data_IF_114669507242
#
_entry.id   IF_114669507242
#
_cell.length_a   1.000
_cell.length_b   1.000
_cell.length_c   1.000
_cell.angle_alpha   90.00
_cell.angle_beta   90.00
_cell.angle_gamma   90.00
#
_symmetry.space_group_name_H-M   'P 1'
#
loop_
_entity.id
_entity.type
_entity.pdbx_description
1 polymer ?
#
# COMPACT_ATOMS: atom_id res chain seq x y z
N UNK A 1 -17.04 -0.96 31.33
CA UNK A 1 -16.42 -2.74 31.07
C UNK A 1 -15.19 -2.43 30.57
N UNK A 2 -14.15 -3.22 31.43
CA UNK A 2 -12.67 -2.89 31.81
C UNK A 2 -11.95 -3.84 30.66
N UNK A 3 -11.55 -3.15 28.99
CA UNK A 3 -10.92 -4.09 27.96
C UNK A 3 -9.71 -5.13 29.10
N UNK A 4 -9.36 -5.98 29.35
CA UNK A 4 -8.59 -7.33 29.77
C UNK A 4 -7.49 -7.10 28.58
N UNK A 5 -6.83 -6.34 28.39
CA UNK A 5 -5.60 -7.01 27.69
C UNK A 5 -4.77 -7.89 28.16
N UNK A 6 -5.12 -8.90 27.92
CA UNK A 6 -4.31 -10.25 28.37
C UNK A 6 -2.90 -10.41 27.74
N UNK A 7 -1.55 -9.71 28.51
CA UNK A 7 -0.37 -9.30 28.09
C UNK A 7 -0.03 -10.69 28.37
N UNK A 8 0.34 -11.46 27.18
CA UNK A 8 1.00 -13.09 26.80
C UNK A 8 2.63 -12.78 27.55
N UNK A 9 2.74 -12.77 28.63
CA UNK A 9 4.06 -12.39 28.90
C UNK A 9 5.25 -13.96 28.39
N UNK A 10 4.50 -14.88 28.03
CA UNK A 10 5.10 -15.96 27.81
C UNK A 10 5.61 -15.48 25.90
N UNK A 11 4.49 -15.08 25.21
CA UNK A 11 4.94 -14.32 23.95
C UNK A 11 6.22 -13.80 23.64
N UNK A 12 5.60 -12.53 24.50
CA UNK A 12 7.17 -11.48 25.12
C UNK A 12 8.25 -11.70 24.91
N UNK A 13 8.31 -12.95 26.23
CA UNK A 13 9.70 -13.91 26.27
C UNK A 13 10.62 -14.59 25.35
N UNK A 14 9.52 -15.60 24.35
CA UNK A 14 9.75 -16.17 23.21
C UNK A 14 10.50 -15.11 22.50
N UNK A 15 9.77 -14.18 22.16
CA UNK A 15 10.27 -13.11 21.00
C UNK A 15 11.51 -12.75 21.25
N UNK A 16 11.65 -12.21 22.77
CA UNK A 16 12.81 -11.26 23.36
C UNK A 16 13.88 -12.94 23.49
N UNK A 17 13.68 -14.05 23.75
CA UNK A 17 14.76 -14.91 23.50
C UNK A 17 14.95 -15.63 21.89
N UNK A 18 14.08 -15.14 20.94
CA UNK A 18 14.40 -15.25 19.64
C UNK A 18 15.22 -14.28 19.08
N UNK A 19 15.63 -12.96 19.59
CA UNK A 19 15.94 -11.80 19.16
C UNK A 19 17.37 -11.80 19.96
N UNK A 20 17.50 -12.73 20.71
CA UNK A 20 19.01 -12.36 21.63
C UNK A 20 19.64 -13.86 20.85
N UNK A 21 19.19 -14.47 20.19
CA UNK A 21 19.68 -15.43 18.68
C UNK A 21 20.05 -14.94 17.46
N UNK A 22 20.21 -13.38 17.46
CA UNK A 22 20.08 -12.72 15.75
C UNK A 22 19.36 -13.42 15.08
N UNK A 23 18.04 -13.62 15.34
CA UNK A 23 16.92 -13.84 14.29
C UNK A 23 16.49 -12.44 14.23
N UNK A 24 16.12 -11.46 13.34
CA UNK A 24 15.51 -10.95 12.43
C UNK A 24 14.90 -11.10 12.42
N UNK A 25 13.11 -10.69 13.24
CA UNK A 25 11.98 -10.94 12.76
C UNK A 25 11.61 -10.31 11.52
N UNK A 26 11.55 -11.01 9.91
CA UNK A 26 11.16 -10.17 8.96
C UNK A 26 9.40 -10.42 8.85
N UNK A 27 8.87 -8.78 8.46
CA UNK A 27 7.27 -8.74 7.96
C UNK A 27 7.70 -8.14 6.56
N UNK A 28 6.46 -8.51 6.05
CA UNK A 28 6.60 -7.86 4.82
C UNK A 28 5.05 -7.01 4.92
N UNK A 29 5.96 -6.10 3.46
CA UNK A 29 4.28 -4.83 3.10
C UNK A 29 4.26 -4.96 1.65
N UNK A 30 3.09 -5.14 1.13
CA UNK A 30 2.56 -5.27 -0.15
C UNK A 30 2.07 -3.97 -0.84
N UNK A 31 2.72 -3.93 -2.45
CA UNK A 31 2.44 -2.59 -2.83
C UNK A 31 1.71 -2.97 -3.65
N UNK A 32 0.52 -2.73 -3.89
CA UNK A 32 -0.76 -2.88 -5.07
C UNK A 32 -0.82 -1.94 -6.37
N UNK A 33 0.25 -2.42 -7.08
CA UNK A 33 -0.35 -1.49 -8.15
C UNK A 33 -1.77 -1.90 -9.46
N UNK A 34 -2.54 -1.24 -9.76
CA UNK A 34 -3.49 -1.91 -10.40
C UNK A 34 -3.78 -0.33 -11.25
N UNK A 35 -5.06 -1.26 -12.48
CA UNK A 35 -5.62 -0.17 -13.28
C UNK A 35 -7.03 -0.42 -12.98
N UNK A 36 -7.31 0.45 -12.15
CA UNK A 36 -9.05 0.41 -12.12
C UNK A 36 -9.89 0.85 -13.20
N UNK A 37 -9.20 0.60 -14.23
CA UNK A 37 -10.37 1.01 -15.52
C UNK A 37 -10.69 1.73 -15.67
N UNK A 38 -11.10 3.06 -15.02
CA UNK A 38 -11.67 4.40 -14.91
C UNK A 38 -11.72 5.23 -16.43
N UNK A 39 -11.97 6.37 -16.92
CA UNK A 39 -11.85 6.83 -17.64
C UNK A 39 -10.44 7.89 -17.32
N UNK A 40 -10.73 8.00 -15.88
CA UNK A 40 -9.19 8.94 -15.68
C UNK A 40 -8.07 8.14 -15.23
N UNK A 41 -8.14 7.03 -15.16
CA UNK A 41 -7.13 6.12 -15.02
C UNK A 41 -6.39 6.01 -16.65
N UNK A 42 -7.42 5.57 -17.73
CA UNK A 42 -6.68 5.45 -18.61
C UNK A 42 -6.19 7.01 -19.58
N UNK A 43 -6.93 8.12 -19.51
CA UNK A 43 -6.17 9.34 -19.33
C UNK A 43 -5.04 9.59 -18.98
N UNK A 44 -4.48 9.21 -17.66
CA UNK A 44 -3.22 8.89 -17.40
C UNK A 44 -2.44 7.85 -17.74
N UNK A 45 -2.65 6.47 -18.33
CA UNK A 45 -2.49 6.03 -18.87
C UNK A 45 -2.17 6.05 -20.43
N UNK A 46 -3.04 6.83 -21.15
CA UNK A 46 -2.46 7.52 -22.43
C UNK A 46 -1.32 8.27 -22.57
N UNK A 47 -0.96 9.24 -21.28
CA UNK A 47 -0.49 10.47 -21.33
C UNK A 47 0.81 9.31 -20.85
N UNK A 48 0.87 9.03 -19.84
CA UNK A 48 1.91 7.98 -19.12
C UNK A 48 2.68 6.97 -19.94
N UNK A 49 2.07 6.58 -20.49
CA UNK A 49 2.42 4.76 -21.81
C UNK A 49 2.28 3.48 -20.99
N UNK A 50 1.58 3.94 -18.96
CA UNK A 50 1.53 3.06 -18.53
C UNK A 50 0.38 2.37 -17.93
N UNK A 51 0.17 1.25 -18.29
CA UNK A 51 -1.08 0.87 -18.08
C UNK A 51 -1.91 1.18 -16.06
N UNK A 52 -0.51 0.49 -15.58
CA UNK A 52 -1.00 0.75 -14.07
C UNK A 52 -0.47 1.69 -13.45
N UNK A 53 -1.63 2.70 -13.00
CA UNK A 53 -1.36 4.21 -12.74
C UNK A 53 -1.74 4.49 -11.71
N UNK A 54 -2.03 3.34 -10.62
CA UNK A 54 -2.45 3.15 -9.13
C UNK A 54 -1.71 2.84 -8.21
N UNK A 55 -1.25 2.99 -7.08
CA UNK A 55 -0.80 3.07 -6.33
C UNK A 55 -1.30 2.38 -4.45
N UNK A 56 -1.36 1.20 -3.92
CA UNK A 56 -1.70 0.95 -2.59
C UNK A 56 -0.26 0.31 -2.00
N UNK A 57 -0.65 0.59 -0.48
CA UNK A 57 0.38 -0.20 0.37
C UNK A 57 -0.70 -1.23 1.27
N UNK A 58 0.12 -2.43 1.43
CA UNK A 58 -0.78 -3.31 1.92
C UNK A 58 0.09 -3.97 3.41
N UNK A 59 -0.56 -3.82 4.56
CA UNK A 59 0.05 -4.79 5.43
C UNK A 59 0.09 -5.84 5.90
N UNK A 60 -0.67 -6.49 4.77
CA UNK A 60 -0.93 -8.07 5.45
C UNK A 60 -1.53 -9.24 3.63
N UNK A 61 -0.58 -9.96 3.31
CA UNK A 61 -1.06 -10.66 1.99
C UNK A 61 -1.93 -11.55 1.59
N UNK A 62 -3.04 -10.92 2.80
CA UNK A 62 -4.61 -11.27 2.25
C UNK A 62 -5.23 -10.81 1.82
N UNK A 63 -4.53 -8.65 1.56
CA UNK A 63 -5.00 -7.41 1.64
C UNK A 63 -5.95 -7.05 2.02
N UNK A 64 -6.34 -7.49 3.38
CA UNK A 64 -7.28 -7.06 4.24
C UNK A 64 -7.31 -5.39 4.48
N UNK A 65 -5.80 -4.91 5.03
CA UNK A 65 -5.40 -3.70 5.63
C UNK A 65 -4.75 -3.08 4.43
N UNK A 66 -5.37 -2.49 3.07
CA UNK A 66 -5.16 -2.19 2.13
C UNK A 66 -5.15 0.11 2.28
N UNK A 67 -4.17 0.50 1.87
CA UNK A 67 -4.32 1.46 1.79
C UNK A 67 -3.54 2.84 0.66
N UNK A 68 -4.68 3.89 0.75
CA UNK A 68 -4.14 4.91 -0.77
C UNK A 68 -4.48 6.22 -0.38
N UNK A 69 -3.91 7.01 -1.17
CA UNK A 69 -4.38 8.19 -1.46
C UNK A 69 -5.37 8.35 -2.81
N UNK A 70 -6.86 8.47 -2.75
CA UNK A 70 -7.44 8.28 -4.27
C UNK A 70 -8.98 8.64 -3.85
N UNK A 71 -9.96 8.68 -4.59
CA UNK A 71 -11.00 9.13 -4.96
C UNK A 71 -12.00 8.19 -3.57
N UNK A 72 -12.91 9.02 -3.17
CA UNK A 72 -13.87 8.43 -1.91
C UNK A 72 -14.72 8.38 -2.76
N UNK A 73 -15.18 8.29 -3.93
CA UNK A 73 -16.50 8.27 -4.76
C UNK A 73 -15.63 7.85 -6.39
N UNK A 74 -16.45 6.88 -6.65
CA UNK A 74 -16.30 6.63 -8.26
C UNK A 74 -16.63 7.75 -9.16
N UNK A 75 -17.45 8.29 -9.29
CA UNK A 75 -17.97 9.35 -9.84
C UNK A 75 -17.16 10.75 -9.46
N UNK A 76 -17.02 10.96 -8.45
CA UNK A 76 -16.59 12.18 -8.18
C UNK A 76 -14.87 12.63 -8.29
N UNK A 77 -14.29 13.11 -9.35
CA UNK A 77 -12.70 12.70 -9.20
C UNK A 77 -12.45 14.08 -8.01
N UNK A 78 -13.12 14.92 -7.86
CA UNK A 78 -12.18 16.10 -6.67
C UNK A 78 -12.73 15.47 -5.16
N UNK A 79 -13.56 14.74 -5.12
CA UNK A 79 -13.37 14.11 -3.91
C UNK A 79 -12.55 12.69 -3.52
N UNK A 80 -11.46 13.10 -3.24
CA UNK A 80 -10.51 12.40 -2.99
C UNK A 80 -9.36 12.60 -1.54
N UNK A 81 -8.85 12.01 -1.00
CA UNK A 81 -8.02 11.61 0.18
C UNK A 81 -7.40 10.71 0.41
N UNK A 82 -7.08 10.45 1.81
CA UNK A 82 -6.68 8.96 1.94
C UNK A 82 -8.21 7.82 2.36
N UNK A 83 -7.45 6.89 1.79
CA UNK A 83 -8.74 6.23 1.64
C UNK A 83 -8.26 4.67 2.47
N UNK A 84 -8.96 3.97 3.25
CA UNK A 84 -8.73 2.52 2.96
C UNK A 84 -9.97 1.76 2.16
N UNK A 85 -8.83 0.76 1.61
CA UNK A 85 -9.08 0.23 0.00
C UNK A 85 -10.06 -0.98 0.56
N UNK A 86 -10.97 -1.40 -0.19
CA UNK A 86 -11.59 -2.95 -0.07
C UNK A 86 -11.28 -4.03 -1.19
N UNK A 87 -10.67 -4.24 -1.16
CA UNK A 87 -9.67 -5.38 -1.70
C UNK A 87 -10.77 -6.73 -2.59
N UNK A 88 -11.57 -6.88 -1.42
CA UNK A 88 -12.99 -7.47 -1.98
C UNK A 88 -13.62 -7.16 -2.62
N UNK A 89 -14.14 -6.18 -2.93
CA UNK A 89 -15.15 -5.06 -3.05
C UNK A 89 -14.61 -3.73 -4.27
N UNK A 90 -15.26 -3.10 -4.83
CA UNK A 90 -15.09 -2.11 -5.79
C UNK A 90 -14.65 -1.84 -6.67
N UNK A 91 -13.41 -0.97 -6.64
CA UNK A 91 -12.68 -0.98 -8.20
C UNK A 91 -12.19 -1.86 -8.16
N UNK A 92 -10.97 -2.28 -7.02
CA UNK A 92 -9.51 -2.68 -6.81
C UNK A 92 -10.03 -3.93 -6.77
N UNK A 93 -11.23 -5.02 -6.78
CA UNK A 93 -11.45 -6.32 -7.21
C UNK A 93 -11.30 -6.60 -8.32
N UNK A 94 -11.89 -5.98 -9.43
CA UNK A 94 -11.48 -6.48 -11.04
C UNK A 94 -10.80 -5.75 -11.80
N UNK A 95 -9.61 -5.24 -11.08
CA UNK A 95 -8.45 -4.30 -11.52
C UNK A 95 -7.93 -5.34 -11.93
N UNK A 96 -6.93 -5.23 -12.99
CA UNK A 96 -5.60 -5.93 -13.68
C UNK A 96 -4.37 -5.23 -12.16
N UNK A 97 -3.56 -5.92 -11.80
CA UNK A 97 -2.85 -5.33 -10.69
C UNK A 97 -1.14 -5.96 -10.67
N UNK A 98 -0.22 -5.54 -10.59
CA UNK A 98 1.04 -5.83 -9.99
C UNK A 98 0.66 -6.26 -8.53
N UNK A 99 1.32 -6.85 -8.09
CA UNK A 99 1.20 -7.02 -6.66
C UNK A 99 2.96 -7.27 -6.28
N UNK A 100 3.70 -6.29 -5.55
CA UNK A 100 4.52 -6.09 -5.40
C UNK A 100 5.24 -6.22 -3.47
N UNK A 101 6.22 -7.09 -3.33
CA UNK A 101 6.69 -7.42 -1.85
C UNK A 101 7.67 -6.97 -1.44
N UNK A 102 7.70 -6.64 -0.30
CA UNK A 102 8.96 -5.90 0.37
C UNK A 102 8.75 -6.24 1.97
N UNK A 103 10.41 -6.73 1.72
CA UNK A 103 10.35 -7.35 3.53
C UNK A 103 11.24 -6.04 4.14
N UNK A 104 10.71 -6.58 5.31
CA UNK A 104 11.08 -5.36 6.42
C UNK A 104 11.35 -6.13 7.68
N UNK A 105 11.68 -5.07 8.79
CA UNK A 105 12.23 -5.52 9.80
C UNK A 105 10.74 -5.14 10.83
N UNK A 106 10.52 -5.69 11.79
CA UNK A 106 9.43 -5.64 12.79
C UNK A 106 9.32 -4.07 13.34
N UNK A 107 10.39 -3.25 13.58
CA UNK A 107 10.50 -1.86 13.63
C UNK A 107 10.14 -1.01 12.65
N UNK A 108 10.44 -1.43 11.16
CA UNK A 108 10.38 -0.48 10.36
C UNK A 108 8.51 -0.97 10.16
N UNK A 109 8.37 -2.24 9.86
CA UNK A 109 6.71 -2.08 9.71
C UNK A 109 5.77 -1.54 10.64
N UNK A 110 6.66 -1.39 11.89
CA UNK A 110 5.78 -0.81 12.95
C UNK A 110 5.52 0.87 12.87
N UNK A 111 6.56 1.28 12.37
CA UNK A 111 6.77 2.55 11.80
C UNK A 111 6.10 3.16 10.70
N UNK A 112 6.27 2.44 9.50
CA UNK A 112 5.09 2.48 8.79
C UNK A 112 3.83 2.50 8.63
N UNK A 113 3.39 1.77 9.82
CA UNK A 113 2.05 1.51 9.90
C UNK A 113 1.56 2.30 10.99
N UNK A 114 2.33 3.01 12.38
CA UNK A 114 2.00 4.37 12.67
C UNK A 114 1.97 5.05 12.04
N UNK A 115 2.91 5.52 10.58
CA UNK A 115 2.48 6.39 10.06
C UNK A 115 1.46 5.96 8.93
N UNK A 116 0.79 5.53 8.70
CA UNK A 116 -0.27 5.33 7.98
C UNK A 116 -1.55 5.41 9.18
N UNK A 117 -1.62 5.17 10.07
CA UNK A 117 -2.50 5.61 11.43
C UNK A 117 -2.84 6.66 11.72
N UNK A 118 -1.34 7.54 11.30
CA UNK A 118 -1.17 9.59 11.53
C UNK A 118 -2.07 9.64 10.32
N UNK A 119 -2.04 9.44 8.93
CA UNK A 119 -2.84 9.56 7.90
C UNK A 119 -4.30 9.70 8.47
N UNK A 120 -4.56 8.45 8.57
CA UNK A 120 -6.11 7.78 9.37
C UNK A 120 -6.91 8.92 10.09
N UNK A 121 -5.95 9.38 11.39
CA UNK A 121 -6.42 10.02 12.13
C UNK A 121 -6.36 11.27 12.10
N UNK A 122 -5.87 11.72 11.29
CA UNK A 122 -5.62 13.28 10.48
C UNK A 122 -6.39 13.58 9.22
N UNK A 123 -7.23 12.71 8.27
CA UNK A 123 -7.46 12.21 7.10
C UNK A 123 -8.12 13.72 6.77
N UNK A 124 -9.08 13.97 7.52
CA UNK A 124 -9.22 15.80 7.34
C UNK A 124 -8.49 16.61 6.89
N UNK A 125 -6.98 16.48 7.29
CA UNK A 125 -6.62 17.76 6.92
C UNK A 125 -5.80 17.71 5.18
N UNK A 126 -5.43 16.50 5.20
CA UNK A 126 -5.25 16.24 3.98
C UNK A 126 -6.05 15.54 2.74
N UNK A 127 -5.78 16.08 1.85
CA UNK A 127 -6.62 16.05 0.59
C UNK A 127 -5.99 15.63 -0.64
N UNK A 128 -6.51 14.96 -1.71
CA UNK A 128 -5.94 14.51 -2.83
C UNK A 128 -5.81 15.44 -3.88
N UNK A 129 -4.37 15.36 -4.27
CA UNK A 129 -3.48 16.09 -5.29
C UNK A 129 -4.03 16.30 -6.54
N UNK A 130 -5.46 16.04 -7.39
CA UNK A 130 -5.51 15.70 -8.13
C UNK A 130 -4.48 16.78 -9.62
N UNK A 131 -4.20 18.13 -9.33
CA UNK A 131 -3.72 18.51 -9.85
C UNK A 131 -1.95 18.47 -10.07
N UNK A 132 -1.15 17.86 -9.05
CA UNK A 132 -0.12 17.38 -8.83
C UNK A 132 0.04 16.25 -9.31
N UNK A 133 -0.72 15.44 -9.49
CA UNK A 133 -0.70 13.91 -10.51
C UNK A 133 -0.69 14.53 -12.06
N UNK A 134 -1.42 15.66 -12.78
CA UNK A 134 -1.73 16.52 -13.60
C UNK A 134 0.11 17.34 -13.97
N UNK A 135 0.17 18.09 -13.28
CA UNK A 135 2.16 17.86 -13.11
C UNK A 135 3.05 17.50 -13.32
N UNK A 136 3.14 15.93 -12.66
CA UNK A 136 3.77 14.78 -12.81
C UNK A 136 3.59 14.55 -14.51
N UNK A 137 2.78 14.18 -14.42
CA UNK A 137 2.39 14.06 -16.11
C UNK A 137 2.97 15.26 -16.93
N UNK A 138 2.89 16.07 -17.09
CA UNK A 138 3.40 17.15 -17.68
C UNK A 138 4.99 17.87 -17.26
N UNK A 139 5.61 17.03 -16.27
CA UNK A 139 6.84 17.01 -15.58
C UNK A 139 7.12 18.79 -15.01
N UNK A 140 5.84 19.20 -14.33
CA UNK A 140 5.68 20.20 -13.74
C UNK A 140 5.88 19.99 -12.50
N UNK A 141 6.76 20.36 -11.89
CA UNK A 141 6.92 20.32 -10.02
C UNK A 141 5.51 20.99 -9.29
N UNK A 142 4.64 20.49 -9.50
CA UNK A 142 3.49 20.92 -8.25
C UNK A 142 3.21 20.72 -7.00
N UNK A 143 3.73 21.11 -5.75
CA UNK A 143 3.62 20.88 -4.73
C UNK A 143 2.49 21.37 -4.08
N UNK A 144 1.52 20.75 -3.62
CA UNK A 144 0.22 21.10 -1.90
C UNK A 144 0.63 20.73 -1.15
N UNK A 145 1.02 21.74 0.47
CA UNK A 145 0.72 21.71 1.51
C UNK A 145 -0.28 20.45 1.95
N UNK A 146 -0.31 19.46 2.38
CA UNK A 146 -1.37 18.34 2.76
C UNK A 146 -2.18 17.52 1.68
N UNK A 147 -1.74 17.90 0.91
CA UNK A 147 -2.23 16.85 -0.60
C UNK A 147 -1.23 15.94 -1.16
N UNK A 148 -1.61 14.81 -1.20
CA UNK A 148 -1.16 13.51 -1.53
C UNK A 148 -1.62 12.83 -2.94
N UNK A 149 -0.99 12.35 -3.58
CA UNK A 149 -1.31 11.21 -4.78
C UNK A 149 -0.93 9.88 -4.83
N UNK A 150 -1.50 8.98 -4.98
CA UNK A 150 -1.78 7.36 -4.90
C UNK A 150 -0.35 7.22 -4.31
N UNK A 151 0.87 6.69 -5.31
CA UNK A 151 2.05 6.77 -5.18
C UNK A 151 3.09 7.47 -4.60
N UNK A 152 2.76 8.91 -4.27
CA UNK A 152 3.55 10.12 -3.22
C UNK A 152 3.57 9.38 -1.62
N UNK A 153 1.87 8.93 -1.30
CA UNK A 153 1.85 8.46 -0.39
C UNK A 153 2.48 7.39 -0.31
N UNK A 154 2.60 6.42 -0.63
CA UNK A 154 3.05 4.92 -1.10
C UNK A 154 4.25 5.29 -0.54
N UNK A 155 5.13 6.48 -1.68
CA UNK A 155 6.55 6.12 -1.00
C UNK A 155 7.07 7.12 -0.01
N UNK A 156 6.07 7.93 0.86
CA UNK A 156 6.08 8.52 2.00
C UNK A 156 5.99 7.46 3.12
N UNK A 157 5.34 6.64 2.66
CA UNK A 157 5.18 5.45 3.77
C UNK A 157 6.37 4.69 3.80
N UNK A 158 6.53 4.20 2.75
CA UNK A 158 8.03 3.85 2.55
C UNK A 158 9.23 3.96 2.58
N UNK A 159 9.87 5.44 3.13
CA UNK A 159 10.60 5.94 3.40
C UNK A 159 10.61 5.77 4.92
N UNK A 160 9.66 5.34 5.71
CA UNK A 160 9.95 4.96 7.32
C UNK A 160 10.81 3.43 7.35
N UNK A 161 11.26 3.27 6.17
CA UNK A 161 12.13 1.95 6.38
C UNK A 161 12.98 2.50 5.98
N UNK A 162 14.09 1.55 5.29
CA UNK A 162 15.74 1.40 4.63
C UNK A 162 15.44 1.86 3.21
N UNK A 163 14.21 1.79 2.62
CA UNK A 163 14.16 2.43 1.01
C UNK A 163 14.35 3.87 1.37
N UNK A 164 15.40 4.75 0.46
CA UNK A 164 15.29 6.18 0.30
C UNK A 164 14.80 6.44 -0.76
N UNK A 165 13.51 7.35 -0.69
CA UNK A 165 13.04 8.07 -1.89
C UNK A 165 13.20 9.36 -1.78
N UNK A 166 13.76 9.71 -1.89
CA UNK A 166 14.70 11.21 -1.90
C UNK A 166 13.23 12.39 -2.86
N UNK A 167 12.48 11.92 -3.66
CA UNK A 167 11.63 12.22 -3.93
C UNK A 167 10.15 12.08 -4.07
N UNK A 168 9.68 11.45 -3.25
CA UNK A 168 7.83 10.74 -3.28
C UNK A 168 6.83 11.72 -3.93
N UNK A 169 7.28 12.89 -3.79
CA UNK A 169 6.26 13.78 -4.73
C UNK A 169 6.63 13.51 -6.15
N UNK A 170 7.59 13.31 -6.76
CA UNK A 170 8.27 12.81 -8.39
C UNK A 170 8.02 11.25 -8.49
N UNK A 171 7.23 10.44 -7.59
CA UNK A 171 7.25 8.88 -7.83
C UNK A 171 6.36 8.60 -8.27
N UNK A 172 6.45 7.96 -9.51
CA UNK A 172 5.36 6.93 -10.37
C UNK A 172 5.13 5.28 -10.27
N UNK A 173 3.75 5.57 -10.17
CA UNK A 173 3.45 3.99 -9.51
C UNK A 173 4.27 2.22 -10.25
N UNK A 174 4.66 2.58 -11.16
CA UNK A 174 5.26 1.40 -11.81
C UNK A 174 6.76 1.53 -11.33
N UNK A 175 7.91 2.51 -10.80
CA UNK A 175 9.38 2.97 -10.32
C UNK A 175 9.08 1.98 -9.38
N UNK A 176 8.27 1.41 -8.62
CA UNK A 176 8.24 0.91 -7.19
C UNK A 176 9.13 -0.35 -8.10
N UNK A 177 8.63 -1.12 -8.79
CA UNK A 177 9.08 -2.18 -9.18
C UNK A 177 10.18 -2.28 -9.47
N UNK A 178 10.98 -1.27 -9.65
CA UNK A 178 12.49 -0.93 -10.49
C UNK A 178 13.52 -0.92 -9.18
N UNK A 179 12.83 -0.97 -8.24
CA UNK A 179 14.09 -0.90 -6.60
C UNK A 179 14.10 -2.58 -6.18
N UNK A 180 15.37 -2.49 -6.16
CA UNK A 180 15.96 -3.95 -6.27
C UNK A 180 15.59 -4.97 -4.98
N UNK A 181 15.62 -4.14 -3.75
CA UNK A 181 14.76 -4.85 -2.60
C UNK A 181 13.04 -5.24 -2.75
N UNK A 182 12.57 -4.79 -3.85
CA UNK A 182 11.12 -5.06 -3.70
C UNK A 182 10.77 -6.07 -5.03
N UNK A 183 10.19 -7.34 -4.65
CA UNK A 183 9.53 -8.33 -5.29
C UNK A 183 8.26 -8.36 -5.93
N UNK A 184 8.65 -8.34 -7.68
CA UNK A 184 6.67 -8.69 -7.94
C UNK A 184 6.46 -10.47 -7.47
N UNK A 185 5.27 -10.32 -6.91
CA UNK A 185 5.21 -11.64 -6.77
C UNK A 185 3.77 -12.09 -7.43
N UNK A 186 2.89 -11.25 -7.65
CA UNK A 186 2.03 -11.54 -8.86
C UNK A 186 1.74 -10.48 -9.60
N UNK A 187 1.30 -10.89 -10.92
CA UNK A 187 0.63 -9.53 -12.39
C UNK A 187 -0.90 -10.77 -12.79
N UNK A 188 -1.51 -10.22 -12.68
CA UNK A 188 -3.41 -10.55 -12.86
C UNK A 188 -4.40 -9.88 -12.59
N UNK A 189 -5.70 -10.19 -12.74
CA UNK A 189 -6.34 -10.29 -11.80
C UNK A 189 -6.69 -10.13 -10.55
N UNK A 190 -7.24 -9.20 -10.04
CA UNK A 190 -6.76 -9.09 -8.24
C UNK A 190 -7.56 -10.12 -7.77
N UNK A 191 -9.22 -10.18 -8.40
CA UNK A 191 -9.75 -10.95 -7.90
C UNK A 191 -9.33 -12.95 -7.45
N UNK A 192 -8.07 -12.90 -8.80
CA UNK A 192 -7.67 -14.20 -9.01
C UNK A 192 -6.69 -14.54 -7.68
N UNK A 193 -5.48 -13.35 -7.64
CA UNK A 193 -5.12 -13.52 -6.09
C UNK A 193 -5.43 -13.71 -4.88
N UNK A 194 -6.89 -13.05 -4.88
CA UNK A 194 -7.29 -13.35 -3.35
C UNK A 194 -7.98 -14.26 -3.06
N UNK A 195 -8.68 -15.32 -4.71
CA UNK A 195 -8.82 -16.42 -4.02
C UNK A 195 -7.69 -17.86 -4.38
N UNK A 196 -6.74 -17.82 -4.77
CA UNK A 196 -5.45 -18.43 -4.40
C UNK A 196 -4.76 -18.37 -3.03
N UNK A 197 -4.81 -16.97 -2.50
CA UNK A 197 -4.34 -16.89 -1.18
C UNK A 197 -5.88 -17.54 -0.20
N UNK A 198 -6.58 -17.51 -0.27
CA UNK A 198 -7.89 -18.24 0.27
C UNK A 198 -7.70 -19.37 0.26
N UNK A 199 -7.55 -20.71 -0.83
CA UNK A 199 -7.42 -22.38 -1.11
C UNK A 199 -5.78 -22.22 -0.04
N UNK A 200 -5.09 -21.45 -0.33
CA UNK A 200 -3.77 -21.64 0.50
C UNK A 200 -4.09 -21.98 1.79
N UNK A 201 -4.65 -20.74 2.17
CA UNK A 201 -5.11 -20.44 3.69
C UNK A 201 -5.99 -21.87 4.33
N UNK A 202 -6.66 -21.94 3.54
CA UNK A 202 -7.21 -23.52 4.02
C UNK A 202 -6.96 -24.79 3.93
N UNK A 203 -6.00 -24.67 3.07
CA UNK A 203 -4.88 -25.86 2.45
C UNK A 203 -4.04 -26.33 3.85
N UNK A 204 -3.58 -24.99 4.37
CA UNK A 204 -2.52 -24.70 5.58
C UNK A 204 -3.75 -25.14 6.93
N UNK A 205 -4.78 -25.17 7.10
CA UNK A 205 -5.70 -25.31 8.16
C UNK A 205 -5.85 -27.13 8.23
N UNK A 206 -5.81 -27.56 7.48
CA UNK A 206 -6.42 -28.95 7.23
C UNK A 206 -5.13 -29.79 7.41
N UNK A 207 -3.59 -29.51 7.68
CA UNK A 207 -2.42 -30.10 7.55
C UNK A 207 -1.68 -30.33 8.62
N UNK A 208 -2.65 -29.55 9.91
CA UNK A 208 -2.72 -29.64 11.51
C UNK A 208 -2.88 -30.25 11.97
#
# INVERSE_FOLDING_TARGET
MRDVYIKNDNFYKEIKKYCSWGGKMEKAVYIVLSDTGTWFSRLIGMYTGKSKNHASIAFDEELNEVYSFGRKQRYNPINGGFVQEDARGGLLYHANCSILKYKVSLDEYDRMRDKVLTFKAEQKKYKYNLLGLFGIALQLNIQRENAFFCSQFVATILNESTIDIAKPSSVQPHQFAEYPDIELIYEGKLMHFLVEESIILIGKEFVL
#
